data_IF_686267472079
#
_entry.id   IF_686267472079
#
_cell.length_a   1.000
_cell.length_b   1.000
_cell.length_c   1.000
_cell.angle_alpha   90.00
_cell.angle_beta   90.00
_cell.angle_gamma   90.00
#
_symmetry.space_group_name_H-M   'P 1'
#
loop_
_entity.id
_entity.type
_entity.pdbx_description
1 polymer ?
#
# COMPACT_ATOMS: atom_id res chain seq x y z
N UNK A 1 -23.44 -10.80 -58.19
CA UNK A 1 -22.65 -10.02 -56.42
C UNK A 1 -23.56 -9.73 -55.72
N UNK A 2 -23.48 -9.82 -54.09
CA UNK A 2 -24.05 -9.64 -53.25
C UNK A 2 -23.36 -8.24 -52.60
N UNK A 3 -23.62 -7.28 -51.85
CA UNK A 3 -23.21 -6.36 -51.37
C UNK A 3 -23.12 -6.85 -49.82
N UNK A 4 -22.11 -6.89 -49.41
CA UNK A 4 -21.84 -6.86 -47.41
C UNK A 4 -21.70 -5.91 -47.07
N UNK A 5 -22.78 -5.09 -46.34
CA UNK A 5 -22.71 -3.53 -45.46
C UNK A 5 -22.36 -4.28 -44.18
N UNK A 6 -20.92 -4.17 -43.80
CA UNK A 6 -20.10 -4.54 -42.42
C UNK A 6 -21.33 -3.52 -41.33
N UNK A 7 -21.95 -3.79 -40.38
CA UNK A 7 -22.73 -2.51 -39.53
C UNK A 7 -22.03 -2.79 -38.28
N UNK A 8 -20.65 -1.72 -37.83
CA UNK A 8 -19.98 -2.05 -36.46
C UNK A 8 -20.97 -1.42 -35.48
N UNK A 9 -21.94 -2.00 -34.58
CA UNK A 9 -22.58 -1.45 -33.60
C UNK A 9 -21.59 -1.50 -32.60
N UNK A 10 -20.30 -0.33 -32.37
CA UNK A 10 -19.76 0.04 -31.08
C UNK A 10 -20.58 0.57 -30.00
N UNK A 11 -20.88 -0.45 -28.98
CA UNK A 11 -21.57 -0.38 -28.01
C UNK A 11 -21.01 0.63 -27.08
N UNK A 12 -20.93 1.41 -26.69
CA UNK A 12 -20.19 2.09 -25.23
C UNK A 12 -20.95 1.41 -24.23
N UNK A 13 -20.81 0.68 -23.28
CA UNK A 13 -21.15 0.03 -22.10
C UNK A 13 -20.01 0.70 -21.12
N UNK A 14 -21.32 1.91 -20.54
CA UNK A 14 -21.15 2.77 -19.53
C UNK A 14 -21.04 1.34 -17.98
N UNK A 15 -19.59 1.46 -17.24
CA UNK A 15 -19.56 0.93 -16.74
C UNK A 15 -19.79 1.68 -15.05
N UNK A 16 -21.38 1.79 -14.99
CA UNK A 16 -21.27 1.96 -13.02
C UNK A 16 -21.77 0.83 -12.77
N UNK A 17 -20.63 0.86 -11.44
CA UNK A 17 -20.61 -0.23 -10.65
C UNK A 17 -21.83 0.27 -9.43
N UNK A 18 -22.90 -0.33 -9.04
CA UNK A 18 -23.14 -0.28 -7.41
C UNK A 18 -23.68 -1.86 -6.80
N UNK A 19 -22.90 -1.78 -5.95
CA UNK A 19 -23.33 -2.97 -4.98
C UNK A 19 -22.13 -2.60 -3.59
N UNK A 20 -22.17 -1.79 -3.07
CA UNK A 20 -22.43 -1.75 -1.16
C UNK A 20 -23.11 -2.64 -0.66
N UNK A 21 -22.56 -4.21 -0.78
CA UNK A 21 -23.31 -5.38 -0.06
C UNK A 21 -23.19 -4.45 1.91
N UNK A 22 -24.34 -3.88 2.38
CA UNK A 22 -24.33 -3.64 4.02
C UNK A 22 -24.37 -5.05 4.70
N UNK A 23 -23.31 -5.66 5.36
CA UNK A 23 -23.48 -6.87 6.03
C UNK A 23 -24.28 -6.13 7.10
N UNK A 24 -25.35 -6.63 7.42
CA UNK A 24 -26.04 -6.05 8.52
C UNK A 24 -25.78 -7.26 10.03
N UNK A 25 -24.65 -6.83 10.48
CA UNK A 25 -24.86 -7.92 12.10
C UNK A 25 -26.31 -7.45 12.95
N UNK A 26 -27.52 -8.48 12.68
CA UNK A 26 -28.07 -8.01 14.13
C UNK A 26 -27.59 -9.29 15.08
N UNK A 27 -27.57 -8.53 16.23
CA UNK A 27 -27.74 -9.41 17.61
C UNK A 27 -28.38 -8.63 18.64
N UNK A 28 -29.54 -9.63 19.59
CA UNK A 28 -30.30 -8.86 20.19
C UNK A 28 -29.75 -7.53 21.25
N UNK A 29 -30.60 -6.89 22.07
CA UNK A 29 -31.14 -5.91 23.01
C UNK A 29 -30.98 -6.57 24.30
N UNK A 30 -30.55 -5.96 24.92
CA UNK A 30 -30.79 -6.27 26.69
C UNK A 30 -30.31 -4.67 27.50
N UNK A 31 -30.99 -4.64 27.95
CA UNK A 31 -31.41 -3.03 28.67
C UNK A 31 -30.05 -2.97 29.88
N UNK A 32 -30.10 -1.47 30.08
CA UNK A 32 -29.97 -1.25 31.79
C UNK A 32 -29.13 0.02 31.66
N UNK A 33 -30.00 0.72 32.74
CA UNK A 33 -29.00 2.09 33.21
C UNK A 33 -28.92 3.15 33.06
N UNK A 34 -29.66 4.30 32.94
CA UNK A 34 -29.76 5.74 33.59
C UNK A 34 -28.24 6.60 33.50
N UNK A 35 -28.84 7.57 33.07
CA UNK A 35 -28.33 9.26 33.27
C UNK A 35 -27.25 9.42 33.32
N UNK A 36 -26.28 10.21 32.37
CA UNK A 36 -25.34 11.23 32.84
C UNK A 36 -25.85 12.20 32.22
N UNK A 37 -25.66 13.12 32.37
CA UNK A 37 -26.18 14.97 31.83
C UNK A 37 -24.92 15.20 31.01
N UNK A 38 -26.09 16.05 29.53
CA UNK A 38 -25.49 16.74 29.17
C UNK A 38 -23.60 17.80 28.94
N UNK A 39 -22.97 17.26 28.55
CA UNK A 39 -21.63 18.32 28.82
C UNK A 39 -21.66 18.96 27.29
N UNK A 40 -22.34 19.99 26.57
CA UNK A 40 -22.21 20.46 25.30
C UNK A 40 -20.56 21.39 25.77
N UNK A 41 -19.51 21.10 24.86
CA UNK A 41 -18.38 21.21 24.75
C UNK A 41 -17.70 20.94 23.43
N UNK A 42 -16.94 21.35 22.97
CA UNK A 42 -15.95 20.76 21.76
C UNK A 42 -16.28 20.46 20.40
N UNK A 43 -16.99 21.50 19.69
CA UNK A 43 -17.51 21.53 18.19
C UNK A 43 -16.02 21.89 17.10
N UNK A 44 -15.02 22.37 17.89
CA UNK A 44 -13.99 23.22 17.12
C UNK A 44 -12.61 22.05 16.60
N UNK A 45 -12.43 20.82 17.15
CA UNK A 45 -11.30 20.38 16.58
C UNK A 45 -11.41 19.41 15.42
N UNK A 46 -12.62 18.74 14.98
CA UNK A 46 -12.74 18.25 13.87
C UNK A 46 -13.27 19.08 12.64
N UNK A 47 -13.08 20.45 12.74
CA UNK A 47 -12.93 21.36 11.53
C UNK A 47 -11.69 21.17 10.79
N UNK A 48 -10.49 21.41 12.00
CA UNK A 48 -9.29 22.09 11.99
C UNK A 48 -8.30 20.63 10.99
N UNK A 49 -8.92 19.52 11.85
CA UNK A 49 -8.11 18.27 11.13
C UNK A 49 -8.21 17.89 9.51
N UNK A 50 -9.48 18.22 9.28
CA UNK A 50 -10.34 17.66 7.61
C UNK A 50 -9.18 19.11 6.94
N UNK A 51 -9.05 20.73 7.20
CA UNK A 51 -8.68 21.46 6.54
C UNK A 51 -6.92 21.40 6.24
N UNK A 52 -6.53 20.18 7.32
CA UNK A 52 -5.11 20.02 7.15
C UNK A 52 -4.70 18.83 6.60
N UNK A 53 -5.75 18.15 6.14
CA UNK A 53 -5.82 16.81 5.47
C UNK A 53 -6.39 17.34 4.09
N UNK A 54 -7.24 18.38 3.88
CA UNK A 54 -7.23 18.71 2.72
C UNK A 54 -6.33 19.88 2.38
N UNK A 55 -5.57 20.64 3.18
CA UNK A 55 -4.43 21.76 2.75
C UNK A 55 -2.73 20.41 2.00
N UNK A 56 -2.98 19.31 2.98
CA UNK A 56 -2.17 18.34 2.74
C UNK A 56 -2.12 17.83 1.31
N UNK A 57 -3.65 17.38 0.98
CA UNK A 57 -3.92 17.06 0.10
C UNK A 57 -3.92 17.91 -1.53
N UNK A 58 -3.91 19.18 -1.24
CA UNK A 58 -3.74 20.47 -2.42
C UNK A 58 -2.38 20.40 -2.43
N UNK A 59 -1.07 20.52 -1.67
CA UNK A 59 0.48 20.57 -1.59
C UNK A 59 1.49 19.72 -1.72
N UNK A 60 0.60 18.38 -1.80
CA UNK A 60 1.73 17.42 -2.00
C UNK A 60 1.24 15.73 -2.40
N UNK A 61 -0.06 15.99 -3.53
CA UNK A 61 -0.14 14.85 -3.95
C UNK A 61 1.32 14.35 -4.92
N UNK A 62 1.25 12.87 -5.12
CA UNK A 62 2.03 12.82 -6.36
C UNK A 62 1.50 13.14 -7.26
N UNK A 63 2.74 13.86 -8.34
CA UNK A 63 2.99 14.68 -9.28
C UNK A 63 2.22 13.57 -10.77
N UNK A 64 1.49 14.22 -11.53
CA UNK A 64 0.42 13.98 -12.76
C UNK A 64 1.36 12.69 -13.39
N UNK A 65 2.38 13.16 -13.81
CA UNK A 65 3.62 12.45 -14.43
C UNK A 65 3.70 11.08 -13.37
N UNK A 66 4.43 11.03 -12.13
CA UNK A 66 4.27 10.01 -11.25
C UNK A 66 3.36 9.13 -11.66
N UNK A 67 1.83 9.33 -11.50
CA UNK A 67 0.88 8.83 -11.20
C UNK A 67 0.40 8.12 -12.36
N UNK A 68 0.72 8.54 -14.28
CA UNK A 68 0.92 8.28 -14.78
C UNK A 68 2.02 7.23 -15.52
N UNK A 69 2.80 7.16 -15.37
CA UNK A 69 4.02 6.37 -15.13
C UNK A 69 3.78 5.12 -14.41
N UNK A 70 3.62 5.20 -13.01
CA UNK A 70 3.20 3.87 -12.31
C UNK A 70 1.64 3.24 -13.05
N UNK A 71 1.09 4.01 -13.77
CA UNK A 71 -0.17 3.26 -14.60
C UNK A 71 0.46 2.83 -15.24
N UNK A 72 1.17 2.97 -16.23
CA UNK A 72 1.75 2.09 -17.61
C UNK A 72 2.22 1.30 -16.84
N UNK A 73 3.05 1.56 -16.04
CA UNK A 73 4.02 -0.26 -15.33
C UNK A 73 2.96 -1.27 -14.90
N UNK A 74 1.34 -1.12 -14.85
CA UNK A 74 0.81 -1.87 -14.20
C UNK A 74 -0.29 -2.34 -15.32
N UNK A 75 -1.13 -1.31 -16.06
CA UNK A 75 -1.71 -1.24 -17.19
C UNK A 75 -1.75 0.11 -18.22
N UNK A 76 -1.27 -0.47 -19.54
CA UNK A 76 -0.87 0.23 -20.14
C UNK A 76 -2.29 1.25 -20.42
N UNK A 77 -3.45 0.56 -20.60
CA UNK A 77 -4.83 1.15 -20.67
C UNK A 77 -5.40 2.23 -19.20
N UNK A 78 -5.10 2.05 -18.56
CA UNK A 78 -4.95 2.78 -17.44
C UNK A 78 -4.05 3.97 -17.38
N UNK A 79 -2.88 3.84 -17.82
CA UNK A 79 -2.06 5.20 -18.44
C UNK A 79 -2.63 5.89 -19.59
N UNK A 80 -3.42 5.01 -20.64
CA UNK A 80 -4.17 5.69 -21.78
C UNK A 80 -5.47 6.63 -21.27
N UNK A 81 -5.57 6.32 -20.08
CA UNK A 81 -7.43 6.73 -19.65
C UNK A 81 -6.73 8.32 -18.68
N UNK A 82 -5.72 7.84 -17.92
CA UNK A 82 -4.88 9.40 -17.16
C UNK A 82 -4.48 10.25 -18.36
N UNK A 83 -3.93 9.80 -19.66
CA UNK A 83 -3.31 10.75 -20.75
C UNK A 83 -4.44 11.61 -21.34
N UNK A 84 -5.68 10.71 -21.64
CA UNK A 84 -6.53 11.34 -22.35
C UNK A 84 -7.57 11.90 -21.25
N UNK A 85 -7.74 12.30 -20.04
CA UNK A 85 -8.57 12.87 -19.21
C UNK A 85 -7.22 13.92 -18.60
N UNK A 86 -5.93 13.95 -18.91
CA UNK A 86 -5.11 15.16 -18.61
C UNK A 86 -5.56 16.14 -19.85
N UNK A 87 -5.08 15.66 -20.95
CA UNK A 87 -5.43 16.05 -22.57
C UNK A 87 -6.95 17.14 -22.39
N UNK A 88 -7.65 16.59 -21.70
CA UNK A 88 -9.00 17.07 -21.75
C UNK A 88 -9.50 18.67 -20.81
N UNK A 89 -9.13 17.95 -19.53
CA UNK A 89 -8.65 19.51 -18.38
C UNK A 89 -8.53 19.02 -17.04
N UNK A 90 -8.02 19.67 -16.78
CA UNK A 90 -7.39 19.31 -14.73
C UNK A 90 -8.67 18.51 -14.13
N UNK A 91 -9.93 18.95 -14.16
CA UNK A 91 -10.96 18.27 -13.59
C UNK A 91 -11.39 16.57 -13.77
N UNK A 92 -11.16 16.45 -15.21
CA UNK A 92 -11.00 14.98 -15.41
C UNK A 92 -10.02 14.34 -15.22
N UNK A 93 -8.60 14.89 -15.10
CA UNK A 93 -7.88 14.45 -14.69
C UNK A 93 -7.60 14.34 -13.39
N UNK A 94 -8.66 15.25 -12.54
CA UNK A 94 -8.35 14.47 -11.01
C UNK A 94 -9.56 13.73 -10.81
N UNK A 95 -10.57 13.75 -11.62
CA UNK A 95 -11.97 12.47 -11.31
C UNK A 95 -11.27 10.87 -11.74
N UNK A 96 -10.37 11.07 -12.86
CA UNK A 96 -9.88 9.88 -13.62
C UNK A 96 -9.07 9.20 -12.79
N UNK A 97 -8.05 9.82 -11.84
CA UNK A 97 -6.74 10.02 -11.14
C UNK A 97 -8.17 9.51 -9.50
N UNK A 98 -8.43 10.28 -8.69
CA UNK A 98 -8.85 10.23 -7.44
C UNK A 98 -9.87 8.30 -7.80
N UNK A 99 -10.37 8.03 -9.04
CA UNK A 99 -10.71 6.31 -9.27
C UNK A 99 -9.67 5.75 -8.81
N UNK A 100 -8.25 6.07 -9.77
CA UNK A 100 -7.32 4.88 -9.66
C UNK A 100 -6.11 5.67 -8.05
N UNK A 101 -6.33 6.66 -7.70
CA UNK A 101 -5.71 7.45 -7.16
C UNK A 101 -5.02 6.92 -6.00
N UNK A 102 -5.93 6.23 -4.70
CA UNK A 102 -5.15 5.82 -3.71
C UNK A 102 -4.59 4.58 -4.09
N UNK A 103 -4.36 4.05 -5.15
CA UNK A 103 -3.79 2.92 -5.61
C UNK A 103 -2.31 3.31 -6.02
N UNK A 104 -2.25 4.13 -7.07
CA UNK A 104 -1.56 4.38 -7.90
C UNK A 104 -1.07 5.38 -7.12
N UNK A 105 -1.36 6.54 -6.27
CA UNK A 105 -0.48 7.16 -4.96
C UNK A 105 0.44 5.99 -4.74
N UNK A 106 0.10 5.28 -3.90
CA UNK A 106 0.54 4.29 -2.82
C UNK A 106 1.88 4.03 -3.80
N UNK A 107 1.40 3.07 -4.75
CA UNK A 107 2.82 2.92 -5.72
C UNK A 107 3.96 4.00 -5.76
N UNK A 108 3.18 4.99 -6.25
CA UNK A 108 4.46 6.46 -6.51
C UNK A 108 5.41 6.31 -5.02
N UNK A 109 4.88 5.95 -4.52
CA UNK A 109 5.75 6.50 -2.94
C UNK A 109 6.56 4.98 -2.35
N UNK A 110 5.92 3.84 -3.26
CA UNK A 110 6.98 2.60 -2.97
C UNK A 110 7.92 2.88 -3.95
N UNK A 111 8.13 3.15 -5.52
CA UNK A 111 8.96 3.77 -6.29
C UNK A 111 9.63 3.96 -5.74
N UNK A 112 9.67 5.48 -5.20
CA UNK A 112 11.17 5.76 -4.69
C UNK A 112 11.74 5.50 -3.46
N UNK A 113 10.72 4.89 -2.25
CA UNK A 113 11.68 4.44 -1.00
C UNK A 113 11.83 2.58 -0.86
N UNK A 114 11.28 1.84 -1.54
CA UNK A 114 10.83 0.78 -2.04
C UNK A 114 10.75 -0.13 -3.30
N UNK A 115 11.61 -0.08 -3.93
CA UNK A 115 11.22 -0.50 -5.05
C UNK A 115 11.29 -1.89 -5.08
N UNK A 116 11.77 -2.85 -4.19
CA UNK A 116 11.34 -4.25 -4.53
C UNK A 116 9.70 -4.70 -4.07
N UNK A 117 9.29 -3.68 -3.01
CA UNK A 117 8.15 -4.24 -2.72
C UNK A 117 6.99 -3.31 -4.08
N UNK A 118 7.41 -2.22 -4.48
CA UNK A 118 6.54 -1.70 -5.66
C UNK A 118 6.73 -2.52 -6.58
N UNK A 119 7.94 -3.21 -7.02
CA UNK A 119 7.58 -4.23 -8.20
C UNK A 119 6.96 -5.43 -7.78
N UNK A 120 6.61 -5.94 -6.76
CA UNK A 120 5.70 -6.86 -6.26
C UNK A 120 4.06 -6.45 -6.23
N UNK A 121 3.96 -5.21 -5.56
CA UNK A 121 2.37 -4.75 -5.85
C UNK A 121 2.19 -4.00 -7.06
N UNK A 122 3.07 -3.55 -8.28
CA UNK A 122 3.04 -4.09 -9.92
C UNK A 122 2.28 -5.02 -10.57
N UNK A 123 2.92 -6.27 -9.84
CA UNK A 123 2.67 -7.68 -10.27
C UNK A 123 1.31 -8.31 -9.94
N UNK A 124 1.17 -7.98 -8.23
CA UNK A 124 -0.01 -8.25 -7.86
C UNK A 124 -1.38 -7.21 -8.56
N UNK A 125 -0.87 -5.70 -9.05
CA UNK A 125 -2.64 -5.59 -9.55
C UNK A 125 -2.86 -5.77 -11.36
N UNK A 126 -1.23 -6.44 -11.76
CA UNK A 126 -1.85 -6.85 -13.32
C UNK A 126 -2.26 -8.69 -13.10
N UNK A 127 -1.72 -9.10 -11.94
CA UNK A 127 -3.15 -10.02 -11.26
C UNK A 127 -4.28 -10.03 -11.64
N UNK A 128 -4.81 -8.94 -10.41
CA UNK A 128 -5.97 -8.75 -10.32
C UNK A 128 -6.81 -8.53 -11.30
N UNK A 129 -6.37 -7.20 -12.53
CA UNK A 129 -6.78 -6.99 -13.55
C UNK A 129 -7.11 -8.27 -14.29
N UNK A 130 -6.45 -9.05 -14.49
CA UNK A 130 -6.65 -10.60 -15.43
C UNK A 130 -7.82 -11.21 -14.52
N UNK A 131 -7.97 -10.91 -13.49
CA UNK A 131 -9.01 -11.71 -12.81
C UNK A 131 -10.47 -11.20 -13.25
N UNK A 132 -10.14 -10.09 -12.83
CA UNK A 132 -10.88 -9.11 -13.20
C UNK A 132 -11.81 -9.37 -14.52
N UNK A 133 -11.05 -9.22 -15.45
CA UNK A 133 -11.38 -10.04 -16.64
C UNK A 133 -11.80 -11.18 -17.28
N UNK A 134 -11.00 -12.15 -16.63
CA UNK A 134 -12.28 -13.79 -16.49
C UNK A 134 -13.76 -13.51 -15.71
N UNK A 135 -14.19 -13.45 -14.83
CA UNK A 135 -15.13 -13.29 -14.18
C UNK A 135 -16.38 -13.04 -14.91
N UNK A 136 -16.39 -12.25 -15.96
CA UNK A 136 -17.82 -12.09 -17.05
C UNK A 136 -17.33 -12.89 -18.03
N UNK A 137 -16.27 -13.85 -18.29
CA UNK A 137 -16.44 -14.47 -19.40
C UNK A 137 -17.40 -15.88 -18.88
N UNK A 138 -16.66 -16.24 -17.58
CA UNK A 138 -16.85 -17.12 -16.75
C UNK A 138 -18.64 -17.26 -16.95
N UNK A 139 -19.08 -16.38 -16.74
CA UNK A 139 -20.60 -15.90 -16.41
C UNK A 139 -21.28 -16.27 -17.56
N UNK A 140 -20.82 -15.35 -18.77
CA UNK A 140 -20.94 -15.76 -20.31
C UNK A 140 -21.26 -17.17 -20.64
N UNK A 141 -20.00 -17.71 -20.35
CA UNK A 141 -19.60 -19.24 -20.40
C UNK A 141 -21.19 -19.85 -20.18
N UNK A 142 -21.37 -19.90 -18.41
CA UNK A 142 -22.36 -20.78 -17.53
C UNK A 142 -23.47 -20.18 -18.45
N UNK A 143 -24.09 -19.25 -18.75
CA UNK A 143 -25.20 -18.53 -18.89
C UNK A 143 -25.52 -19.13 -20.47
N UNK A 144 -24.46 -19.06 -21.59
CA UNK A 144 -24.32 -19.72 -22.53
C UNK A 144 -24.09 -21.58 -22.64
N UNK A 145 -24.90 -21.87 -21.49
CA UNK A 145 -24.34 -23.35 -21.60
C UNK A 145 -22.86 -24.13 -22.13
N UNK A 146 -21.94 -23.26 -22.32
CA UNK A 146 -20.45 -23.99 -22.48
C UNK A 146 -19.96 -24.15 -21.64
N UNK A 147 -20.45 -25.23 -21.03
CA UNK A 147 -19.69 -26.27 -19.81
C UNK A 147 -18.03 -26.28 -20.07
N UNK A 148 -17.46 -27.08 -20.78
CA UNK A 148 -16.12 -26.97 -21.37
C UNK A 148 -15.12 -25.52 -21.01
N UNK A 149 -15.75 -24.44 -21.50
CA UNK A 149 -14.97 -23.40 -21.80
C UNK A 149 -15.54 -23.13 -20.44
N UNK A 150 -16.42 -22.55 -19.88
CA UNK A 150 -16.57 -22.33 -18.40
C UNK A 150 -15.03 -22.78 -17.51
N UNK A 151 -15.61 -24.37 -18.10
CA UNK A 151 -14.55 -25.08 -16.45
C UNK A 151 -12.84 -24.50 -17.05
N UNK A 152 -12.55 -24.06 -18.29
CA UNK A 152 -10.86 -23.91 -18.67
C UNK A 152 -10.78 -22.65 -17.75
N UNK A 153 -11.63 -21.77 -18.01
CA UNK A 153 -11.84 -20.43 -17.60
C UNK A 153 -11.80 -20.03 -16.03
N UNK A 154 -12.60 -21.62 -14.81
CA UNK A 154 -12.55 -21.83 -13.68
C UNK A 154 -10.76 -22.21 -13.19
N UNK A 155 -10.40 -23.29 -14.02
CA UNK A 155 -8.66 -23.49 -13.89
C UNK A 155 -7.99 -22.00 -13.53
N UNK A 156 -8.02 -21.13 -15.11
CA UNK A 156 -7.15 -19.89 -15.23
C UNK A 156 -7.77 -19.04 -13.95
N UNK A 157 -8.59 -18.62 -13.43
CA UNK A 157 -8.87 -18.12 -12.36
C UNK A 157 -8.52 -18.68 -11.22
N UNK A 158 -8.82 -20.16 -10.79
CA UNK A 158 -7.95 -20.49 -9.92
C UNK A 158 -6.38 -20.41 -9.96
N UNK A 159 -5.73 -20.92 -11.10
CA UNK A 159 -4.17 -20.84 -11.00
C UNK A 159 -3.76 -18.69 -10.71
N UNK A 160 -4.40 -17.95 -11.10
CA UNK A 160 -4.52 -16.44 -10.84
C UNK A 160 -4.47 -15.87 -9.06
N UNK A 161 -5.91 -16.34 -8.90
CA UNK A 161 -5.84 -16.66 -7.39
C UNK A 161 -4.98 -17.43 -6.43
N UNK A 162 -4.14 -18.38 -6.45
CA UNK A 162 -3.14 -19.02 -6.19
C UNK A 162 -1.95 -18.01 -5.96
N UNK A 163 -1.69 -17.50 -7.45
CA UNK A 163 -0.82 -16.46 -7.85
C UNK A 163 -0.86 -15.01 -6.77
N UNK A 164 -2.01 -14.65 -6.82
CA UNK A 164 -2.84 -13.64 -6.06
C UNK A 164 -2.15 -13.58 -4.30
N UNK A 165 -2.50 -14.97 -4.17
CA UNK A 165 -2.03 -15.31 -2.31
C UNK A 165 -1.18 -15.18 -2.17
N UNK A 166 -0.13 -15.84 -3.27
CA UNK A 166 1.65 -15.58 -3.58
C UNK A 166 2.13 -14.52 -2.88
N UNK A 167 1.84 -13.65 -3.64
CA UNK A 167 2.36 -12.23 -4.05
C UNK A 167 1.68 -11.56 -2.70
N UNK A 168 0.50 -11.56 -2.04
CA UNK A 168 0.24 -11.04 -0.87
C UNK A 168 0.94 -11.29 0.54
N UNK A 169 1.02 -12.71 0.26
CA UNK A 169 1.89 -13.22 1.67
C UNK A 169 3.25 -12.94 1.19
N UNK A 170 4.26 -13.09 0.38
CA UNK A 170 5.57 -11.78 -0.02
C UNK A 170 5.57 -10.55 0.30
N UNK A 171 4.22 -10.29 -0.59
CA UNK A 171 4.60 -8.47 0.19
C UNK A 171 3.97 -8.47 2.15
N UNK A 172 3.54 -8.99 2.58
CA UNK A 172 3.17 -9.05 3.84
C UNK A 172 4.59 -9.46 4.71
N UNK A 173 5.02 -10.38 4.16
CA UNK A 173 6.90 -10.69 4.85
C UNK A 173 7.98 -9.68 4.74
N UNK A 174 7.53 -9.33 3.49
CA UNK A 174 8.80 -8.27 3.14
C UNK A 174 8.06 -6.86 4.30
N UNK A 175 7.13 -6.08 4.49
CA UNK A 175 6.67 -5.20 5.48
C UNK A 175 6.80 -5.73 6.85
N UNK A 176 7.14 -7.13 7.19
CA UNK A 176 7.39 -7.75 8.70
C UNK A 176 8.71 -7.80 8.86
N UNK A 177 9.46 -8.00 7.82
CA UNK A 177 11.11 -7.68 7.48
C UNK A 177 11.48 -6.43 8.21
N UNK A 178 10.66 -5.42 7.43
CA UNK A 178 11.10 -3.80 7.87
C UNK A 178 10.84 -3.44 8.97
N UNK A 179 9.33 -3.97 9.63
CA UNK A 179 9.44 -3.57 10.86
C UNK A 179 10.14 -3.98 11.82
N UNK A 180 10.79 -5.27 11.88
CA UNK A 180 11.78 -6.10 12.27
C UNK A 180 12.65 -5.34 12.44
N UNK A 181 13.82 -5.02 11.50
CA UNK A 181 14.59 -4.26 11.15
C UNK A 181 14.16 -2.51 11.70
N UNK A 182 13.28 -1.97 12.07
CA UNK A 182 12.98 -0.94 12.38
C UNK A 182 13.18 -0.80 14.25
N UNK A 183 12.83 -2.07 14.66
CA UNK A 183 12.87 -2.65 16.11
C UNK A 183 14.08 -2.72 16.40
N UNK A 184 14.99 -3.50 15.86
CA UNK A 184 16.06 -3.61 16.13
C UNK A 184 17.14 -2.21 16.33
N UNK A 185 16.23 -2.01 15.38
CA UNK A 185 17.42 0.08 15.60
C UNK A 185 17.19 0.82 16.36
N UNK A 186 15.78 0.52 16.83
CA UNK A 186 15.40 1.17 18.29
C UNK A 186 15.60 0.65 19.17
N UNK A 187 15.55 -1.03 18.91
CA UNK A 187 16.84 -1.59 20.05
C UNK A 187 18.07 -1.29 20.69
N UNK A 188 18.98 -1.00 19.48
CA UNK A 188 19.88 -1.18 20.08
C UNK A 188 20.51 0.69 19.82
N UNK A 189 19.23 1.27 19.65
CA UNK A 189 19.25 3.07 19.95
C UNK A 189 19.48 2.78 21.77
N UNK A 190 18.47 2.14 22.16
CA UNK A 190 18.20 2.01 23.42
C UNK A 190 18.72 1.56 24.15
N UNK A 191 19.31 0.33 23.81
CA UNK A 191 21.03 -0.30 24.38
C UNK A 191 22.31 0.82 24.46
N UNK A 192 22.47 1.73 23.85
CA UNK A 192 23.25 2.74 23.42
C UNK A 192 23.21 3.39 24.53
N UNK A 193 21.63 4.16 24.65
CA UNK A 193 21.34 5.42 25.55
C UNK A 193 21.86 4.93 26.88
N UNK A 194 21.00 3.87 27.10
CA UNK A 194 21.11 3.00 28.61
C UNK A 194 22.56 2.73 29.09
N UNK A 195 23.53 2.38 28.08
CA UNK A 195 25.17 2.19 28.06
C UNK A 195 25.80 3.82 28.34
N UNK A 196 24.88 4.60 27.45
CA UNK A 196 25.40 6.49 27.86
C UNK A 196 25.06 7.00 28.92
N UNK A 197 24.43 6.19 29.77
CA UNK A 197 23.32 7.00 31.03
C UNK A 197 23.97 7.94 32.34
N UNK A 198 25.55 7.48 32.23
CA UNK A 198 26.26 8.49 33.72
C UNK A 198 26.81 9.28 32.82
N UNK A 199 27.17 9.19 31.96
CA UNK A 199 27.84 10.46 30.88
C UNK A 199 26.83 11.38 30.87
N UNK A 200 25.34 10.93 30.02
CA UNK A 200 24.16 11.76 30.18
C UNK A 200 23.90 12.55 31.66
N UNK A 201 23.86 11.82 32.89
CA UNK A 201 23.77 12.20 34.01
C UNK A 201 24.82 13.32 34.72
N UNK A 202 25.75 13.07 34.14
CA UNK A 202 26.95 14.33 34.57
C UNK A 202 27.10 15.13 34.00
N UNK A 203 26.48 15.09 32.63
CA UNK A 203 26.46 16.64 31.44
C UNK A 203 25.01 17.46 32.18
N UNK A 204 24.01 16.62 32.70
CA UNK A 204 22.60 17.18 33.55
C UNK A 204 23.24 17.87 34.68
N UNK A 205 24.35 17.51 35.50
CA UNK A 205 24.36 17.69 36.99
C UNK A 205 25.73 18.90 36.24
N UNK A 206 26.21 19.16 35.49
CA UNK A 206 26.98 20.42 35.04
C UNK A 206 26.71 21.16 34.63
N UNK A 207 25.11 21.10 33.74
CA UNK A 207 24.66 22.14 33.14
C UNK A 207 23.14 22.97 34.41
N UNK A 208 22.96 22.04 35.22
CA UNK A 208 22.47 22.79 36.66
C UNK A 208 23.15 23.35 37.13
N UNK A 209 24.74 23.23 37.35
CA UNK A 209 25.16 24.08 38.81
C UNK A 209 26.08 25.03 37.87
N UNK A 210 25.99 25.09 36.32
CA UNK A 210 26.76 26.44 36.22
C UNK A 210 25.31 27.04 35.41
N UNK A 211 24.53 27.13 35.81
CA UNK A 211 23.00 27.74 35.61
C UNK A 211 22.44 27.67 34.00
N UNK A 212 23.10 26.78 33.21
CA UNK A 212 22.56 27.30 31.77
C UNK A 212 21.14 26.75 31.47
N UNK A 213 20.30 25.88 32.29
CA UNK A 213 19.28 25.89 32.39
C UNK A 213 19.04 24.58 30.97
N UNK A 214 19.61 24.16 30.29
CA UNK A 214 19.27 23.24 29.20
C UNK A 214 19.48 22.07 29.57
N UNK A 215 17.96 21.52 30.31
CA UNK A 215 17.91 20.42 30.63
C UNK A 215 17.59 19.65 29.78
N UNK A 216 18.29 18.80 28.83
CA UNK A 216 18.22 18.01 27.91
C UNK A 216 17.27 16.70 28.01
N UNK A 217 16.14 17.57 27.94
CA UNK A 217 15.12 15.83 28.57
C UNK A 217 14.80 15.15 27.61
N UNK A 218 15.48 14.49 27.42
CA UNK A 218 14.87 12.95 26.16
C UNK A 218 15.21 13.45 24.80
N UNK A 219 15.87 14.52 24.34
CA UNK A 219 16.24 14.28 22.80
C UNK A 219 17.95 14.34 22.86
N UNK A 220 17.79 13.19 21.33
CA UNK A 220 19.14 13.15 20.73
C UNK A 220 19.48 14.81 20.34
N UNK A 221 20.86 15.09 20.76
CA UNK A 221 21.42 16.16 20.47
C UNK A 221 21.64 16.45 18.88
N UNK A 222 21.24 17.08 18.18
CA UNK A 222 21.16 17.20 16.70
C UNK A 222 22.55 17.12 16.17
N UNK A 223 23.92 17.32 16.69
CA UNK A 223 24.85 16.90 16.25
C UNK A 223 25.12 15.62 16.40
N UNK A 224 24.54 14.68 17.05
CA UNK A 224 24.76 12.85 17.11
C UNK A 224 23.96 12.45 16.11
N UNK A 225 22.66 12.82 15.80
CA UNK A 225 22.04 12.63 14.47
C UNK A 225 22.51 12.65 12.75
N UNK A 226 23.68 14.03 13.00
CA UNK A 226 24.28 14.16 11.61
C UNK A 226 25.72 13.28 11.44
N UNK A 227 26.27 12.35 12.51
CA UNK A 227 26.90 11.70 12.55
C UNK A 227 26.45 10.41 11.96
N UNK A 228 25.45 9.67 12.73
CA UNK A 228 24.96 8.51 12.07
C UNK A 228 24.19 8.09 10.81
N UNK A 229 23.93 9.51 10.24
CA UNK A 229 23.54 9.27 8.35
C UNK A 229 24.92 9.05 7.92
N UNK A 230 25.95 9.75 8.03
CA UNK A 230 27.26 9.80 6.50
C UNK A 230 27.75 8.63 6.65
N UNK A 231 28.00 7.71 7.59
CA UNK A 231 28.43 6.29 7.32
C UNK A 231 27.45 4.99 6.90
N UNK A 232 26.30 4.81 6.71
CA UNK A 232 25.71 3.95 6.43
C UNK A 232 26.23 3.79 5.07
N UNK A 233 27.40 3.03 4.73
CA UNK A 233 27.49 2.58 2.89
C UNK A 233 27.18 1.35 2.93
N UNK A 234 25.86 1.12 2.00
CA UNK A 234 25.35 -0.45 1.85
C UNK A 234 26.86 -1.62 1.95
N UNK A 235 26.95 -1.96 3.11
CA UNK A 235 27.79 -3.09 3.33
C UNK A 235 27.28 -4.46 2.07
N UNK A 236 28.26 -4.88 1.23
CA UNK A 236 27.88 -5.72 0.28
C UNK A 236 27.30 -7.03 1.57
N UNK A 237 26.71 -7.61 0.94
CA UNK A 237 26.56 -8.88 1.14
C UNK A 237 26.81 -10.22 1.76
N UNK A 238 25.76 -10.24 2.69
CA UNK A 238 25.90 -11.55 3.57
C UNK A 238 24.46 -11.93 3.39
N UNK A 239 23.64 -12.45 2.19
CA UNK A 239 22.94 -13.65 2.01
C UNK A 239 22.80 -14.92 2.67
N UNK A 240 21.73 -14.64 3.44
CA UNK A 240 21.37 -16.04 4.58
C UNK A 240 21.88 -17.34 3.71
N UNK A 241 22.31 -18.15 4.02
CA UNK A 241 23.12 -19.31 3.46
C UNK A 241 21.78 -20.23 3.34
N UNK A 242 21.16 -20.56 2.24
CA UNK A 242 20.05 -21.90 1.49
C UNK A 242 20.86 -22.60 2.71
N UNK A 243 19.95 -23.28 3.24
CA UNK A 243 20.07 -24.70 3.65
C UNK A 243 19.58 -25.90 2.87
N UNK A 244 21.09 -26.44 2.33
CA UNK A 244 21.31 -27.11 1.15
C UNK A 244 20.24 -28.68 1.73
N UNK A 245 19.58 -29.24 0.63
CA UNK A 245 18.52 -29.79 0.82
C UNK A 245 19.42 -31.21 0.32
N UNK A 246 19.65 -32.03 1.11
CA UNK A 246 20.34 -33.69 0.63
C UNK A 246 19.37 -34.38 -0.61
N UNK A 247 19.67 -34.54 -1.18
CA UNK A 247 18.78 -35.89 -2.16
C UNK A 247 18.52 -36.84 -1.54
N UNK A 248 17.34 -37.53 -2.02
CA UNK A 248 16.65 -38.58 -1.04
C UNK A 248 17.61 -39.81 -1.31
N UNK A 249 18.11 -40.73 -0.75
CA UNK A 249 18.20 -42.39 -0.84
C UNK A 249 17.56 -42.14 -2.18
N UNK A 250 18.70 -43.18 -2.84
CA UNK A 250 18.09 -44.28 -3.99
C UNK A 250 17.38 -45.57 -3.42
N UNK A 251 16.46 -45.56 -4.01
CA UNK A 251 15.54 -46.93 -3.00
C UNK A 251 16.20 -48.55 -3.51
N UNK A 252 16.71 -49.02 -2.82
CA UNK A 252 17.76 -50.15 -2.74
C UNK A 252 16.86 -51.32 -3.53
N UNK A 253 17.16 -51.94 -4.68
CA UNK A 253 16.35 -53.08 -5.37
C UNK A 253 15.84 -54.24 -4.92
#
# INVERSE_FOLDING_TARGET
MPNLSIILVVSACFFASPAEARFKNALPDEASAAGIAAVSGENGASARNNSRAEAQSRAGGPDADALISVARDVSPEWAKTLETARAKDPETFRAAAAKLGKRLSSLAVLREHKPALYALRVEELKVQGQLDGLGPQWISARMGNRAEEAAQIETQIRGLAGTLVDLNLRSRAMELAEIDAVMRTMRADLQRDASGRNETVERMVVAVRDGTGELILGGRSPVDASAASKTAAPSKSDAPAVPVVSPPAPASP
#
